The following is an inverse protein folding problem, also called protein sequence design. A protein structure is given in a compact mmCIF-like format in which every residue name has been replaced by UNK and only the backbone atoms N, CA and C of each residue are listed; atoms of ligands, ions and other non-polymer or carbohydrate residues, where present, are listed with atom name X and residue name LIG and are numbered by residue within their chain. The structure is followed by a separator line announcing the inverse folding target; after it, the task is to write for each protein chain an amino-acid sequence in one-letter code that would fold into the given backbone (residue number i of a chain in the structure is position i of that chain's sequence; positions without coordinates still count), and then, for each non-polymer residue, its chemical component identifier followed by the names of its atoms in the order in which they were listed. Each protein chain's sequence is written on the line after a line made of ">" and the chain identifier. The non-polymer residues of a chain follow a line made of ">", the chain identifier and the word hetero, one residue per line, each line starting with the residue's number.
data_IF_749779627300
#
_entry.id   IF_749779627300
#
_cell.length_a   1.000
_cell.length_b   1.000
_cell.length_c   1.000
_cell.angle_alpha   90.00
_cell.angle_beta   90.00
_cell.angle_gamma   90.00
#
_symmetry.space_group_name_H-M   'P 1'
#
loop_
_entity.id
_entity.type
_entity.pdbx_description
1 polymer ?
#
# COMPACT_ATOMS: atom_id res chain seq x y z
N UNK A 1 -4.16 2.36 10.17
CA UNK A 1 -3.65 0.92 9.52
C UNK A 1 -4.70 0.37 10.50
N UNK A 2 -5.75 -0.94 10.08
CA UNK A 2 -6.38 -1.37 11.42
C UNK A 2 -5.60 -2.18 12.51
N UNK A 3 -5.65 -2.30 13.91
CA UNK A 3 -5.14 -2.83 14.31
C UNK A 3 -3.56 -1.88 14.88
N UNK A 4 -3.26 -0.97 15.08
CA UNK A 4 -2.40 -0.09 15.29
C UNK A 4 -2.62 0.40 16.79
N UNK A 5 -1.44 -0.40 17.94
CA UNK A 5 -1.73 0.17 18.91
C UNK A 5 -1.17 1.89 19.45
N UNK A 6 -0.79 2.09 18.65
CA UNK A 6 -0.25 3.41 19.24
C UNK A 6 -0.24 4.41 17.88
N UNK A 7 -1.62 5.42 17.52
CA UNK A 7 -2.28 5.89 16.54
C UNK A 7 -1.32 6.89 16.52
N UNK A 8 -1.59 7.84 17.47
CA UNK A 8 -0.65 9.21 17.44
C UNK A 8 1.09 9.03 17.18
N UNK A 9 1.77 7.92 17.41
CA UNK A 9 2.71 8.06 17.39
C UNK A 9 3.53 7.53 15.67
N UNK A 10 2.61 6.78 15.05
CA UNK A 10 2.69 6.47 13.60
C UNK A 10 2.08 7.65 12.85
N UNK A 11 0.92 8.21 13.45
CA UNK A 11 0.63 9.84 12.84
C UNK A 11 1.93 10.87 12.69
N UNK A 12 2.54 11.04 14.04
CA UNK A 12 3.83 11.87 14.05
C UNK A 12 4.66 11.41 13.66
N UNK A 13 5.39 10.33 13.00
CA UNK A 13 6.43 9.75 12.53
C UNK A 13 5.95 9.87 10.92
N UNK A 14 4.49 9.29 10.75
CA UNK A 14 4.22 10.00 8.65
C UNK A 14 4.12 11.48 9.11
N UNK A 15 3.57 12.05 9.37
CA UNK A 15 3.70 13.85 9.19
C UNK A 15 5.56 14.50 9.23
N UNK A 16 6.20 13.52 9.99
CA UNK A 16 7.72 14.15 9.96
C UNK A 16 8.33 13.37 8.38
N UNK A 17 7.76 12.33 8.04
CA UNK A 17 8.52 11.60 6.55
C UNK A 17 7.51 12.45 5.41
N UNK A 18 6.24 13.18 5.69
CA UNK A 18 5.41 13.57 4.71
C UNK A 18 6.13 15.54 4.24
N UNK A 19 6.56 16.03 5.19
CA UNK A 19 7.39 17.17 5.54
C UNK A 19 8.81 16.90 5.06
N UNK A 20 9.55 15.55 5.43
CA UNK A 20 10.75 15.89 4.43
C UNK A 20 10.96 15.50 3.08
N UNK A 21 9.83 14.86 2.45
CA UNK A 21 9.22 14.31 1.15
C UNK A 21 8.64 15.65 0.42
N UNK A 22 8.17 16.77 0.75
CA UNK A 22 7.40 17.80 0.48
C UNK A 22 8.31 18.82 0.09
N UNK A 23 9.66 18.26 1.23
CA UNK A 23 11.28 19.22 1.46
C UNK A 23 11.67 19.07 -0.26
N UNK A 24 12.02 17.25 -0.26
CA UNK A 24 12.46 16.71 -1.46
C UNK A 24 11.88 16.74 -2.64
N UNK A 25 10.45 16.98 -2.59
CA UNK A 25 9.97 17.16 -4.13
C UNK A 25 10.02 18.30 -4.37
N UNK A 26 10.05 19.19 -3.77
CA UNK A 26 10.16 20.83 -4.17
C UNK A 26 11.59 21.46 -4.73
N UNK A 27 13.07 20.64 -3.73
CA UNK A 27 14.55 20.62 -4.14
C UNK A 27 14.44 19.71 -5.44
N UNK A 28 13.79 19.35 -5.66
CA UNK A 28 14.12 18.45 -7.01
C UNK A 28 13.21 18.28 -8.08
N UNK A 29 12.47 18.71 -8.13
CA UNK A 29 11.10 19.01 -8.78
C UNK A 29 10.60 20.54 -9.27
N UNK A 30 11.58 21.64 -9.07
CA UNK A 30 11.11 22.88 -9.30
C UNK A 30 10.19 23.14 -10.60
N UNK A 31 10.17 22.64 -11.47
CA UNK A 31 9.25 22.81 -12.40
C UNK A 31 7.68 22.54 -12.53
N UNK A 32 7.92 21.53 -11.30
CA UNK A 32 6.61 20.99 -11.21
C UNK A 32 5.71 21.17 -9.66
N UNK A 33 4.95 22.41 -9.79
CA UNK A 33 4.60 22.72 -8.46
C UNK A 33 3.24 21.80 -7.74
N UNK A 34 3.05 20.55 -8.57
CA UNK A 34 1.88 19.46 -8.18
C UNK A 34 2.38 18.23 -7.80
N UNK A 35 3.50 18.01 -7.65
CA UNK A 35 4.38 16.94 -7.53
C UNK A 35 3.86 15.71 -6.35
N UNK A 36 3.66 16.82 -4.91
CA UNK A 36 3.75 16.33 -3.91
C UNK A 36 1.91 15.99 -3.98
N UNK A 37 1.30 16.67 -4.27
CA UNK A 37 -0.62 16.03 -4.27
C UNK A 37 -0.49 15.22 -5.03
N UNK A 38 0.20 14.65 -6.56
CA UNK A 38 -0.06 13.79 -7.56
C UNK A 38 0.60 12.94 -7.47
N UNK A 39 1.29 12.92 -5.68
CA UNK A 39 2.03 11.39 -5.46
C UNK A 39 1.50 11.06 -4.40
N UNK A 40 0.45 11.92 -3.18
CA UNK A 40 -0.06 11.75 -2.37
C UNK A 40 -1.71 10.58 -3.56
N UNK A 41 -2.19 11.13 -4.47
CA UNK A 41 -3.09 10.89 -5.13
C UNK A 41 -2.73 9.13 -5.75
N UNK A 42 -1.25 8.73 -5.92
CA UNK A 42 -0.90 7.61 -6.51
C UNK A 42 -0.83 6.40 -5.46
N UNK A 43 -0.63 7.48 -3.91
CA UNK A 43 -0.42 6.72 -3.00
C UNK A 43 -2.17 5.81 -2.75
N UNK A 44 -3.08 6.76 -3.38
CA UNK A 44 -4.55 6.32 -2.84
C UNK A 44 -5.13 5.04 -3.93
N UNK A 45 -4.64 5.40 -5.30
CA UNK A 45 -4.61 4.28 -6.52
C UNK A 45 -3.79 3.03 -5.85
N UNK A 46 -2.47 2.98 -5.52
CA UNK A 46 -2.09 1.77 -5.11
C UNK A 46 -2.93 1.21 -3.50
N UNK A 47 -3.32 2.00 -3.07
CA UNK A 47 -4.40 1.33 -1.61
C UNK A 47 -5.86 0.06 -2.83
N UNK A 48 -5.88 0.87 -3.24
CA UNK A 48 -7.44 0.79 -4.47
C UNK A 48 -6.82 -0.83 -5.34
N UNK A 49 -5.39 -0.44 -5.94
CA UNK A 49 -4.96 -1.57 -6.40
C UNK A 49 -5.03 -3.42 -5.91
N UNK A 50 -4.52 -2.53 -4.69
CA UNK A 50 -3.83 -3.97 -3.74
C UNK A 50 -5.25 -4.85 -3.17
N UNK A 51 -6.05 -3.40 -2.90
CA UNK A 51 -7.53 -4.79 -2.61
C UNK A 51 -8.06 -4.79 -3.75
N UNK A 52 -8.37 -4.20 -5.04
CA UNK A 52 -8.62 -4.95 -5.94
C UNK A 52 -8.07 -6.74 -6.27
N UNK A 53 -6.61 -6.29 -6.42
CA UNK A 53 -5.78 -7.32 -6.54
C UNK A 53 -6.12 -8.53 -5.50
N UNK A 54 -6.40 -8.28 -4.52
CA UNK A 54 -6.77 -9.29 -2.79
C UNK A 54 -7.60 -10.01 -3.38
N UNK A 55 -8.87 -8.91 -3.97
CA UNK A 55 -10.44 -9.78 -4.36
C UNK A 55 -10.31 -10.69 -5.64
N UNK A 56 -9.41 -10.57 -6.54
CA UNK A 56 -8.87 -11.65 -7.97
C UNK A 56 -8.25 -12.90 -7.32
N UNK A 57 -7.32 -12.43 -6.68
CA UNK A 57 -6.43 -13.43 -5.80
C UNK A 57 -7.50 -14.24 -4.78
N UNK A 58 -8.52 -14.13 -3.95
CA UNK A 58 -9.38 -14.43 -3.27
C UNK A 58 -9.98 -15.06 -4.33
N UNK A 59 -10.41 -14.70 -5.33
CA UNK A 59 -11.74 -15.43 -6.42
C UNK A 59 -10.82 -16.66 -7.12
N UNK A 60 -9.54 -16.49 -7.17
CA UNK A 60 -8.71 -17.56 -8.12
C UNK A 60 -8.71 -18.88 -7.14
N UNK A 61 -8.26 -18.33 -5.67
CA UNK A 61 -8.04 -19.54 -4.88
C UNK A 61 -9.40 -20.19 -4.70
N UNK A 62 -10.62 -19.33 -5.06
CA UNK A 62 -11.96 -19.90 -5.10
C UNK A 62 -12.15 -20.84 -6.12
N UNK A 63 -12.19 -20.38 -7.07
CA UNK A 63 -12.32 -21.17 -8.31
C UNK A 63 -10.97 -22.30 -8.83
N UNK A 64 -10.03 -22.09 -8.25
CA UNK A 64 -8.93 -23.29 -7.90
C UNK A 64 -8.89 -24.02 -6.82
N UNK A 65 -9.82 -23.92 -5.84
CA UNK A 65 -9.97 -25.17 -5.37
C UNK A 65 -10.55 -26.57 -5.45
N UNK A 66 -10.72 -26.54 -7.30
CA UNK A 66 -10.35 -27.81 -7.45
C UNK A 66 -9.38 -28.04 -7.96
N UNK A 67 -8.40 -27.62 -7.54
CA UNK A 67 -6.59 -27.42 -8.71
C UNK A 67 -5.81 -26.96 -7.50
N UNK A 68 -5.43 -28.19 -7.11
CA UNK A 68 -4.57 -27.81 -5.79
C UNK A 68 -3.47 -27.10 -5.89
N UNK A 69 -3.55 -26.03 -5.09
CA UNK A 69 -2.53 -24.99 -4.78
C UNK A 69 -1.36 -24.99 -4.25
N UNK A 70 0.01 -24.89 -4.98
CA UNK A 70 1.12 -25.28 -4.47
C UNK A 70 1.73 -25.09 -2.59
N UNK A 71 2.28 -25.61 -2.65
CA UNK A 71 2.36 -25.48 -0.66
C UNK A 71 3.19 -24.19 -0.42
N UNK A 72 4.13 -23.71 -0.97
CA UNK A 72 4.90 -22.89 -0.87
C UNK A 72 4.28 -21.67 -1.11
N UNK A 73 3.04 -21.67 -1.78
CA UNK A 73 2.27 -20.22 -2.13
C UNK A 73 1.13 -20.22 -0.81
N UNK A 74 0.77 -21.44 -0.54
CA UNK A 74 0.04 -21.46 1.19
C UNK A 74 0.72 -20.87 2.27
N UNK A 75 1.19 -20.98 2.57
CA UNK A 75 2.61 -20.61 3.67
C UNK A 75 3.24 -18.80 3.07
N UNK A 76 3.26 -18.49 1.99
CA UNK A 76 3.21 -17.05 1.95
C UNK A 76 1.76 -16.17 2.11
N UNK A 77 0.60 -16.91 1.39
CA UNK A 77 -0.17 -16.28 1.77
C UNK A 77 -1.00 -16.12 3.12
N UNK A 78 -0.19 -17.30 4.03
CA UNK A 78 -1.25 -17.60 5.48
C UNK A 78 -0.60 -16.68 6.09
N UNK A 79 0.25 -15.67 6.32
CA UNK A 79 0.87 -14.39 7.20
C UNK A 79 0.58 -13.01 6.73
N UNK A 80 -0.69 -12.97 5.47
CA UNK A 80 -1.00 -11.75 4.55
C UNK A 80 -2.57 -11.09 5.64
N UNK A 81 -2.85 -12.05 6.40
CA UNK A 81 -4.25 -11.87 7.11
C UNK A 81 -4.14 -11.93 8.47
#
# INVERSE_FOLDING_TARGET
>A
RPGLMNVKQVEQSQDCILQALDLHLQANHQDSLYVFPKLLNKMADLRQLVTENALLVQKIKKTESEISLHPLLQEIYKDMY
#
